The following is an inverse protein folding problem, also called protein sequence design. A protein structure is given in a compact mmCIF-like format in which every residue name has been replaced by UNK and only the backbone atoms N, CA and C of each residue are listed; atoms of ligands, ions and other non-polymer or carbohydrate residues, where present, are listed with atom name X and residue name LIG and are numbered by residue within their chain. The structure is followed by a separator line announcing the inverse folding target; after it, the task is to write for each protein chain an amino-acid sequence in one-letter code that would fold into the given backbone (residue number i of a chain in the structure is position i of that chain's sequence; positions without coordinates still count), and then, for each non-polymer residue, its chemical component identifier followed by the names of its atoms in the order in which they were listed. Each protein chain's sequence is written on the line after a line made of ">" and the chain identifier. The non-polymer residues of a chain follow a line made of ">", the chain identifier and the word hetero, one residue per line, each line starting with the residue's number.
data_IF_733279498657
#
_entry.id   IF_733279498657
#
_cell.length_a   1.000
_cell.length_b   1.000
_cell.length_c   1.000
_cell.angle_alpha   90.00
_cell.angle_beta   90.00
_cell.angle_gamma   90.00
#
_symmetry.space_group_name_H-M   'P 1'
#
loop_
_entity.id
_entity.type
_entity.pdbx_description
1 polymer ?
#
# COMPACT_ATOMS: atom_id res chain seq x y z
N UNK A 1 26.49 0.83 7.90
CA UNK A 1 25.49 1.68 7.63
C UNK A 1 24.45 1.71 6.56
N UNK A 2 25.01 1.46 5.31
CA UNK A 2 24.26 1.73 3.87
C UNK A 2 23.48 0.59 3.74
N UNK A 3 23.73 -0.88 4.08
CA UNK A 3 22.67 -1.97 3.40
C UNK A 3 20.67 -2.02 5.09
N UNK A 4 21.29 -1.49 6.38
CA UNK A 4 20.11 -1.03 6.84
C UNK A 4 19.31 -0.23 6.05
N UNK A 5 20.06 1.04 6.02
CA UNK A 5 19.41 2.27 5.23
C UNK A 5 18.59 1.80 3.94
N UNK A 6 19.44 1.06 3.33
CA UNK A 6 18.64 0.25 1.92
C UNK A 6 17.71 -0.85 2.65
N UNK A 7 17.52 -1.37 3.31
CA UNK A 7 16.47 -2.24 3.62
C UNK A 7 15.24 -1.32 4.33
N UNK A 8 15.70 -0.25 4.98
CA UNK A 8 14.35 0.29 5.35
C UNK A 8 13.59 1.24 4.51
N UNK A 9 14.54 1.72 3.56
CA UNK A 9 13.62 2.55 1.97
C UNK A 9 12.99 1.47 1.84
N UNK A 10 13.03 0.47 1.22
CA UNK A 10 11.96 -0.81 0.74
C UNK A 10 10.95 -0.64 1.92
N UNK A 11 10.70 -1.33 3.19
CA UNK A 11 10.03 -1.50 4.10
C UNK A 11 8.87 0.12 4.12
N UNK A 12 9.50 0.82 3.74
CA UNK A 12 9.21 2.47 4.01
C UNK A 12 8.01 3.03 3.05
N UNK A 13 8.66 2.37 1.90
CA UNK A 13 7.89 2.57 0.58
C UNK A 13 6.48 1.78 0.66
N UNK A 14 6.67 0.48 1.15
CA UNK A 14 5.27 -0.74 1.31
C UNK A 14 4.42 -0.18 2.08
N UNK A 15 4.52 0.19 3.61
CA UNK A 15 4.12 1.22 4.22
C UNK A 15 3.07 2.49 3.85
N UNK A 16 4.29 3.04 3.07
CA UNK A 16 3.60 4.52 2.85
C UNK A 16 2.26 3.80 1.44
N UNK A 17 2.31 2.94 1.12
CA UNK A 17 1.66 2.34 -0.48
C UNK A 17 0.79 2.10 0.54
N UNK A 18 0.93 1.23 1.44
CA UNK A 18 -0.67 0.43 2.10
C UNK A 18 -1.62 1.87 3.02
N UNK A 19 -0.97 2.63 3.52
CA UNK A 19 -1.33 3.75 4.13
C UNK A 19 -2.09 4.34 3.14
N UNK A 20 -1.49 4.70 2.27
CA UNK A 20 -1.92 6.32 1.05
C UNK A 20 -2.98 4.79 0.78
N UNK A 21 -3.41 3.81 -0.15
CA UNK A 21 -3.91 3.05 -0.16
C UNK A 21 -5.33 3.22 0.59
N UNK A 22 -5.23 2.65 1.65
CA UNK A 22 -6.39 2.76 2.88
C UNK A 22 -6.98 4.01 3.10
N UNK A 23 -6.41 5.04 2.76
CA UNK A 23 -6.76 6.75 2.76
C UNK A 23 -7.46 7.14 1.56
N UNK A 24 -6.92 6.46 0.66
CA UNK A 24 -7.72 6.68 -0.61
C UNK A 24 -9.06 5.83 -0.80
N UNK A 25 -9.34 4.40 0.12
CA UNK A 25 -10.45 3.93 -0.37
C UNK A 25 -11.35 4.54 0.75
N UNK A 26 -11.09 5.09 2.08
CA UNK A 26 -11.70 5.34 2.79
C UNK A 26 -12.03 6.81 2.70
N UNK A 27 -11.27 7.55 1.85
CA UNK A 27 -11.90 8.77 1.19
C UNK A 27 -12.87 8.48 -0.13
N UNK A 28 -12.47 8.03 -0.74
CA UNK A 28 -13.67 7.35 -1.87
C UNK A 28 -15.19 7.00 -1.00
N UNK A 29 -15.16 6.25 -0.03
CA UNK A 29 -16.05 6.00 0.64
C UNK A 29 -16.84 7.26 1.09
N UNK A 30 -16.15 8.35 1.81
CA UNK A 30 -16.85 9.50 2.46
C UNK A 30 -17.30 10.17 1.48
N UNK A 31 -16.40 10.22 0.63
CA UNK A 31 -16.88 11.34 -0.87
C UNK A 31 -18.44 10.26 -0.99
N UNK A 32 -18.46 8.78 -1.47
CA UNK A 32 -19.70 8.66 -1.95
C UNK A 32 -20.71 9.08 -0.83
N UNK A 33 -20.34 8.84 0.37
CA UNK A 33 -21.73 9.83 1.31
C UNK A 33 -22.03 10.82 1.37
N UNK A 34 -20.99 11.62 0.74
CA UNK A 34 -20.83 13.35 0.74
C UNK A 34 -22.66 13.54 0.62
N UNK A 35 -23.37 14.48 0.97
CA UNK A 35 -24.80 14.91 0.79
C UNK A 35 -24.79 15.92 -0.10
N UNK A 36 -23.32 17.29 -0.85
CA UNK A 36 -23.38 18.11 -0.74
C UNK A 36 -22.37 17.95 -2.16
N UNK A 37 -22.89 18.56 -3.37
CA UNK A 37 -21.41 18.57 -4.53
C UNK A 37 -20.38 19.16 -4.19
N UNK A 38 -20.49 20.48 -3.62
CA UNK A 38 -19.18 21.08 -3.04
C UNK A 38 -18.61 20.31 -1.77
N UNK A 39 -18.84 19.57 -1.11
CA UNK A 39 -18.17 18.50 -0.30
C UNK A 39 -17.37 17.29 -0.98
N UNK A 40 -17.71 16.91 -1.97
CA UNK A 40 -17.83 15.81 -2.80
C UNK A 40 -16.67 16.35 -3.99
N UNK A 41 -16.75 17.70 -4.27
CA UNK A 41 -15.33 18.71 -4.92
C UNK A 41 -14.60 18.54 -4.55
N UNK A 42 -14.51 18.82 -2.64
CA UNK A 42 -13.49 19.25 -2.25
C UNK A 42 -13.10 18.28 -1.46
N UNK A 43 -13.39 16.94 -1.31
CA UNK A 43 -12.91 15.39 -1.11
C UNK A 43 -11.95 14.99 -2.24
N UNK A 44 -12.58 15.69 -3.61
CA UNK A 44 -11.49 15.00 -4.84
C UNK A 44 -10.11 15.31 -4.54
N UNK A 45 -9.87 16.51 -3.82
CA UNK A 45 -8.49 16.71 -3.54
C UNK A 45 -7.75 15.91 -2.98
N UNK A 46 -8.38 15.27 -1.78
CA UNK A 46 -7.08 14.74 -1.30
C UNK A 46 -6.93 13.40 -1.74
N UNK A 47 -8.75 12.88 -2.57
CA UNK A 47 -8.63 11.76 -2.82
C UNK A 47 -7.13 11.34 -4.01
N UNK A 48 -7.19 12.26 -5.17
CA UNK A 48 -6.01 12.67 -6.49
C UNK A 48 -4.80 12.61 -5.73
N UNK A 49 -4.29 13.40 -4.33
CA UNK A 49 -3.19 12.88 -3.95
C UNK A 49 -2.63 11.94 -3.53
N UNK A 50 -3.49 11.07 -3.14
CA UNK A 50 -3.40 9.89 -2.84
C UNK A 50 -3.63 8.57 -3.45
N UNK A 51 -4.51 8.94 -4.46
CA UNK A 51 -4.40 8.11 -5.96
C UNK A 51 -2.79 8.27 -6.66
N UNK A 52 -2.35 9.54 -6.12
CA UNK A 52 -0.96 9.69 -7.21
C UNK A 52 -0.04 9.50 -6.21
N UNK A 53 0.07 9.38 -4.89
CA UNK A 53 0.89 9.20 -4.06
C UNK A 53 1.07 7.79 -4.06
N UNK A 54 -0.13 6.74 -4.31
CA UNK A 54 -0.17 5.01 -4.25
C UNK A 54 0.70 4.66 -6.05
N UNK A 55 0.22 5.64 -6.78
CA UNK A 55 0.90 5.19 -8.59
C UNK A 55 2.05 5.54 -8.48
N UNK A 56 2.54 6.72 -7.90
CA UNK A 56 4.02 7.18 -7.84
C UNK A 56 4.81 5.61 -6.78
N UNK A 57 4.34 5.65 -5.65
CA UNK A 57 4.92 4.55 -5.05
C UNK A 57 5.04 2.96 -5.25
N UNK A 58 4.00 2.79 -5.93
CA UNK A 58 3.89 1.51 -6.59
C UNK A 58 4.67 1.52 -7.79
N UNK A 59 5.18 1.88 -8.61
CA UNK A 59 5.79 2.52 -9.88
C UNK A 59 7.71 2.25 -9.29
N UNK A 60 7.72 3.48 -8.18
CA UNK A 60 9.28 2.91 -7.65
C UNK A 60 9.61 1.82 -6.63
N UNK A 61 8.46 1.45 -6.37
CA UNK A 61 8.42 0.12 -5.43
C UNK A 61 8.75 -1.40 -6.46
N UNK A 62 8.22 -1.04 -7.39
CA UNK A 62 8.35 -2.20 -8.44
C UNK A 62 9.96 -2.00 -9.61
N UNK A 63 10.21 -0.78 -9.30
CA UNK A 63 11.22 -0.46 -10.22
C UNK A 63 12.86 -0.82 -9.66
N UNK A 64 12.50 -0.36 -7.99
CA UNK A 64 13.71 -0.12 -7.02
C UNK A 64 14.04 -1.84 -6.49
N UNK A 65 12.57 -2.79 -6.22
CA UNK A 65 12.92 -4.29 -6.40
C UNK A 65 13.47 -5.28 -7.42
N UNK A 66 13.19 -4.62 -8.41
CA UNK A 66 14.11 -5.28 -9.91
C UNK A 66 15.24 -5.28 -10.12
N UNK A 67 16.41 -6.20 -10.17
CA UNK A 67 17.05 -6.70 -10.90
C UNK A 67 17.77 -4.95 -11.87
N UNK A 68 18.68 -4.31 -12.06
CA UNK A 68 18.88 -3.56 -13.16
C UNK A 68 18.63 -4.18 -14.73
N UNK A 69 19.19 -5.63 -14.77
CA UNK A 69 19.02 -6.06 -16.25
C UNK A 69 17.88 -6.46 -16.55
N UNK A 70 16.62 -6.71 -15.43
CA UNK A 70 15.23 -7.40 -15.67
C UNK A 70 14.29 -6.07 -15.57
N UNK A 71 14.63 -5.10 -15.52
CA UNK A 71 13.55 -3.53 -15.02
C UNK A 71 12.82 -3.61 -16.32
N UNK A 72 12.98 -3.77 -17.89
CA UNK A 72 12.33 -3.44 -18.65
C UNK A 72 11.42 -4.61 -18.57
N UNK A 73 11.91 -6.00 -18.18
CA UNK A 73 10.73 -6.92 -18.50
C UNK A 73 9.82 -6.98 -17.51
N UNK A 74 10.07 -7.15 -16.20
CA UNK A 74 8.85 -6.82 -15.15
C UNK A 74 8.19 -5.20 -15.27
N UNK A 75 8.74 -4.28 -15.53
CA UNK A 75 8.06 -3.16 -16.27
C UNK A 75 6.77 -3.24 -17.13
N UNK A 76 7.07 -4.33 -18.27
CA UNK A 76 6.28 -4.50 -19.14
C UNK A 76 4.83 -5.31 -18.95
N UNK A 77 5.21 -6.25 -17.79
CA UNK A 77 4.37 -7.18 -17.26
C UNK A 77 3.56 -6.10 -16.62
N UNK A 78 4.32 -4.86 -15.17
CA UNK A 78 3.83 -4.33 -14.67
C UNK A 78 2.10 -3.65 -15.69
N UNK A 79 2.74 -2.75 -16.93
CA UNK A 79 1.92 -2.05 -17.23
C UNK A 79 1.09 -3.12 -18.30
N UNK A 80 0.80 -4.18 -18.71
CA UNK A 80 0.42 -5.19 -19.16
C UNK A 80 -0.76 -5.63 -17.81
N UNK A 81 -0.46 -5.55 -16.66
CA UNK A 81 -1.21 -5.79 -15.79
C UNK A 81 -2.18 -4.66 -15.55
N UNK A 82 -1.16 -3.56 -15.13
CA UNK A 82 -2.46 -2.50 -15.42
C UNK A 82 -3.06 -1.86 -16.28
N UNK A 83 -2.45 -1.39 -17.44
CA UNK A 83 -3.25 -1.22 -18.80
C UNK A 83 -4.15 -2.29 -19.08
N UNK A 84 -4.22 -3.60 -19.03
CA UNK A 84 -5.06 -4.72 -19.27
C UNK A 84 -6.10 -4.75 -18.49
N UNK A 85 -6.04 -4.79 -17.26
CA UNK A 85 -6.92 -4.14 -16.53
C UNK A 85 -8.16 -3.15 -16.37
N UNK A 86 -7.80 -2.27 -16.64
CA UNK A 86 -8.35 -0.76 -17.52
C UNK A 86 -9.44 -1.30 -18.08
N UNK A 87 -9.64 -1.83 -19.61
CA UNK A 87 -10.47 -1.75 -20.43
C UNK A 87 -11.49 -3.12 -19.33
N UNK A 88 -11.37 -3.42 -18.71
CA UNK A 88 -12.47 -4.74 -18.08
C UNK A 88 -13.02 -3.79 -16.68
N UNK A 89 -12.00 -2.84 -16.17
CA UNK A 89 -12.87 -2.41 -14.71
C UNK A 89 -13.49 -1.44 -15.08
N UNK A 90 -13.25 -0.31 -16.64
CA UNK A 90 -13.71 0.64 -16.86
C UNK A 90 -15.25 0.21 -17.48
N UNK A 91 -15.36 -0.55 -18.06
CA UNK A 91 -16.90 -0.87 -18.81
C UNK A 91 -17.46 -0.94 -17.16
N UNK A 92 -17.13 -1.72 -16.28
CA UNK A 92 -17.72 -2.52 -15.06
C UNK A 92 -18.49 -1.93 -14.23
N UNK A 93 -17.64 -0.71 -14.06
CA UNK A 93 -17.50 0.49 -12.89
C UNK A 93 -18.37 1.89 -13.76
N UNK A 94 -18.32 1.56 -15.34
CA UNK A 94 -19.44 2.20 -15.67
C UNK A 94 -20.53 1.89 -15.75
N UNK A 95 -20.91 0.66 -15.84
CA UNK A 95 -22.26 -0.18 -16.02
C UNK A 95 -22.95 0.49 -14.68
N UNK A 96 -21.97 -0.20 -13.43
CA UNK A 96 -22.46 0.18 -11.80
C UNK A 96 -22.71 1.58 -11.78
N UNK A 97 -22.14 2.40 -12.66
CA UNK A 97 -21.94 3.98 -12.24
C UNK A 97 -23.72 4.01 -12.84
N UNK A 98 -24.36 3.52 -14.45
CA UNK A 98 -24.75 4.20 -14.70
C UNK A 98 -26.21 3.70 -14.43
N UNK A 99 -26.02 2.73 -13.73
CA UNK A 99 -27.18 1.48 -12.74
C UNK A 99 -27.88 2.36 -11.62
N UNK A 100 -26.98 2.56 -11.00
CA UNK A 100 -26.70 2.82 -9.40
C UNK A 100 -26.96 4.39 -9.31
N UNK A 101 -26.12 5.33 -10.10
CA UNK A 101 -25.48 6.18 -9.93
C UNK A 101 -23.88 6.42 -9.45
N UNK A 102 -23.09 7.53 -9.81
CA UNK A 102 -21.91 7.68 -9.50
C UNK A 102 -21.48 7.69 -7.97
N UNK A 103 -22.09 7.56 -7.18
CA UNK A 103 -22.16 7.59 -5.39
C UNK A 103 -21.87 6.31 -5.34
N UNK A 104 -22.28 5.38 -5.68
CA UNK A 104 -22.35 3.76 -5.46
C UNK A 104 -20.85 3.30 -6.68
N UNK A 105 -20.68 3.88 -7.39
CA UNK A 105 -19.41 3.64 -8.23
C UNK A 105 -17.95 3.99 -7.11
N UNK A 106 -18.07 5.37 -6.54
CA UNK A 106 -17.19 5.80 -5.70
C UNK A 106 -17.13 4.94 -4.50
N UNK A 107 -18.13 4.57 -4.02
CA UNK A 107 -18.43 3.13 -2.51
C UNK A 107 -17.85 2.10 -2.98
N UNK A 108 -18.15 1.29 -4.23
CA UNK A 108 -17.47 0.21 -4.83
C UNK A 108 -16.13 0.31 -5.55
N UNK A 109 -15.44 1.27 -5.63
CA UNK A 109 -14.11 1.62 -5.96
C UNK A 109 -12.85 1.30 -4.11
N UNK A 110 -13.85 2.30 -3.68
CA UNK A 110 -13.60 2.61 -2.30
C UNK A 110 -13.24 1.66 -1.15
N UNK A 111 -14.12 0.57 -1.67
CA UNK A 111 -14.35 -0.59 -0.80
C UNK A 111 -13.15 -1.57 -1.82
N UNK A 112 -12.93 -1.56 -3.14
CA UNK A 112 -11.41 -2.39 -3.37
C UNK A 112 -10.96 -2.00 -3.10
N UNK A 113 -10.48 -0.96 -3.17
CA UNK A 113 -9.01 -0.29 -2.64
C UNK A 113 -8.98 -0.41 -1.43
N UNK A 114 -9.71 -0.03 -0.14
CA UNK A 114 -9.42 -0.60 0.59
C UNK A 114 -9.52 -2.25 1.43
N UNK A 115 -10.05 -3.27 0.57
CA UNK A 115 -9.98 -4.70 1.18
C UNK A 115 -8.43 -4.91 0.27
N UNK A 116 -8.30 -4.05 -1.00
CA UNK A 116 -7.18 -4.81 -1.44
C UNK A 116 -5.55 -4.20 -0.69
N UNK A 117 -5.90 -2.93 -0.01
CA UNK A 117 -4.55 -2.52 0.83
C UNK A 117 -4.63 -3.54 2.13
N UNK A 118 -5.83 -3.76 2.95
CA UNK A 118 -5.79 -4.49 4.01
C UNK A 118 -5.53 -5.92 3.48
N UNK A 119 -5.59 -6.36 2.30
CA UNK A 119 -4.81 -8.08 2.01
C UNK A 119 -3.58 -7.96 1.88
N UNK A 120 -3.40 -6.91 1.25
CA UNK A 120 -1.81 -6.68 1.07
C UNK A 120 -0.80 -6.56 2.30
N UNK A 121 -1.65 -5.49 3.41
CA UNK A 121 -1.29 -5.30 4.31
C UNK A 121 -0.94 -6.43 5.15
N UNK A 122 -2.22 -7.29 5.48
CA UNK A 122 -2.00 -8.78 6.20
C UNK A 122 -1.35 -9.59 5.85
N UNK A 123 -0.86 -9.66 4.20
CA UNK A 123 -0.41 -10.88 3.51
C UNK A 123 1.47 -10.21 4.01
N UNK A 124 1.76 -9.45 4.51
CA UNK A 124 3.05 -8.37 4.25
C UNK A 124 2.94 -8.69 5.57
N UNK A 125 2.47 -8.73 6.80
CA UNK A 125 2.32 -8.46 7.98
C UNK A 125 2.71 -10.11 8.13
N UNK A 126 2.06 -11.29 7.66
CA UNK A 126 1.90 -12.65 7.93
C UNK A 126 3.31 -12.86 7.42
N UNK A 127 3.54 -12.70 6.02
CA UNK A 127 4.95 -13.02 5.52
C UNK A 127 6.05 -12.71 5.98
N UNK A 128 5.79 -11.32 6.98
CA UNK A 128 7.39 -10.24 7.25
C UNK A 128 7.55 -11.08 8.57
N UNK A 129 6.59 -11.57 9.14
CA UNK A 129 7.24 -12.05 10.65
C UNK A 129 7.84 -10.79 11.40
N UNK A 130 7.11 -9.98 11.21
CA UNK A 130 7.59 -8.50 11.37
C UNK A 130 6.87 -8.22 13.25
N UNK A 131 7.25 -8.78 14.18
CA UNK A 131 7.16 -8.16 15.55
C UNK A 131 7.46 -6.95 16.06
N UNK A 132 6.41 -5.87 16.03
CA UNK A 132 6.28 -4.44 16.10
C UNK A 132 6.77 -4.25 18.18
N UNK A 133 7.61 -3.93 17.92
CA UNK A 133 8.44 -3.46 19.60
C UNK A 133 8.31 -2.09 19.31
N UNK A 134 7.38 -1.69 20.61
CA UNK A 134 6.78 -0.07 20.74
C UNK A 134 7.94 0.58 21.56
N UNK A 135 9.10 1.06 21.68
CA UNK A 135 9.26 1.44 22.54
C UNK A 135 9.23 2.63 22.36
N UNK A 136 8.88 3.17 24.25
CA UNK A 136 9.02 4.29 24.53
C UNK A 136 10.12 5.07 25.34
N UNK A 137 10.95 6.03 24.67
CA UNK A 137 12.14 5.93 25.04
C UNK A 137 12.19 7.97 24.97
N UNK A 138 11.95 8.65 26.14
CA UNK A 138 12.31 9.97 26.26
C UNK A 138 11.43 10.33 25.41
N UNK A 139 10.10 10.94 25.07
CA UNK A 139 9.21 11.19 24.85
C UNK A 139 9.11 11.63 23.15
N UNK A 140 9.67 10.89 22.03
CA UNK A 140 9.37 10.49 21.14
C UNK A 140 8.47 9.01 20.72
N UNK A 141 7.77 8.37 19.93
CA UNK A 141 7.61 7.12 19.64
C UNK A 141 8.48 6.85 18.60
N UNK A 142 9.00 6.20 18.62
CA UNK A 142 10.03 5.06 17.86
C UNK A 142 9.63 3.46 17.36
N UNK A 143 8.77 3.12 16.59
CA UNK A 143 8.01 2.35 16.37
C UNK A 143 9.44 1.41 15.17
N UNK A 144 9.69 0.17 16.46
CA UNK A 144 11.50 -0.48 15.84
C UNK A 144 10.96 -1.98 15.25
N UNK A 145 10.95 -2.63 14.22
CA UNK A 145 10.59 -4.03 14.00
C UNK A 145 11.76 -4.75 13.92
N UNK A 146 11.63 -5.57 14.81
CA UNK A 146 12.99 -6.79 14.76
C UNK A 146 12.57 -8.45 14.09
N UNK A 147 13.50 -9.02 13.44
CA UNK A 147 13.31 -9.81 12.88
C UNK A 147 13.58 -10.83 13.92
N UNK A 148 12.96 -12.14 13.93
CA UNK A 148 12.79 -13.36 14.71
C UNK A 148 13.78 -13.97 15.01
N UNK A 149 14.86 -13.68 14.21
CA UNK A 149 16.27 -14.59 13.85
C UNK A 149 17.67 -14.73 15.46
N UNK A 150 17.30 -13.46 16.32
CA UNK A 150 18.25 -13.32 16.98
C UNK A 150 18.48 -14.01 18.17
N UNK A 151 17.10 -14.87 18.49
CA UNK A 151 17.02 -15.92 19.69
C UNK A 151 18.16 -17.06 19.53
N UNK A 152 18.05 -17.93 18.63
CA UNK A 152 18.32 -19.33 18.38
C UNK A 152 19.68 -19.37 18.15
N UNK A 153 20.90 -17.68 17.70
CA UNK A 153 21.99 -18.08 17.90
C UNK A 153 22.75 -17.31 19.16
N UNK A 154 21.96 -17.28 20.12
CA UNK A 154 22.13 -16.78 21.72
C UNK A 154 22.59 -18.58 22.26
N UNK A 155 21.62 -19.16 21.92
CA UNK A 155 21.38 -20.76 22.54
C UNK A 155 22.50 -21.70 21.97
N UNK A 156 22.88 -21.36 20.68
CA UNK A 156 23.99 -22.25 19.82
C UNK A 156 25.31 -21.70 20.58
N UNK A 157 25.46 -20.64 21.03
CA UNK A 157 26.94 -20.42 21.51
C UNK A 157 27.16 -20.44 23.17
N UNK A 158 25.44 -20.34 23.72
CA UNK A 158 25.59 -20.80 25.15
C UNK A 158 25.94 -22.84 25.18
N UNK A 159 25.70 -23.45 24.52
CA UNK A 159 25.63 -24.85 24.35
C UNK A 159 27.48 -24.88 23.58
N UNK A 160 27.98 -24.22 22.88
CA UNK A 160 29.41 -24.70 22.81
C UNK A 160 30.37 -24.01 23.54
N UNK A 161 30.21 -23.62 25.14
CA UNK A 161 31.17 -23.18 26.06
C UNK A 161 30.83 -24.17 27.13
#
# INVERSE_FOLDING_TARGET
>A
AGALLAARRGTARLRILIAAAMAFGILEVAAALAPSFWLFALLMVPIGIFGLTVNVTANTAVQMGTDPAMRGRVMALFMMVFMGGTPLGAPLVGWVTDAYGARVGFALGGLVSAVAATTVGLVLARVGGLRLSVGWHRGHPLVSFVPREAGEQKERLATAV
#
